data_IF_866839429636
#
_entry.id   IF_866839429636
#
_cell.length_a   1.000
_cell.length_b   1.000
_cell.length_c   1.000
_cell.angle_alpha   90.00
_cell.angle_beta   90.00
_cell.angle_gamma   90.00
#
_symmetry.space_group_name_H-M   'P 1'
#
loop_
_entity.id
_entity.type
_entity.pdbx_description
1 polymer ?
#
# COMPACT_ATOMS: atom_id res chain seq x y z
N UNK A 1 0.98 20.68 5.59
CA UNK A 1 1.78 18.97 5.48
C UNK A 1 2.61 18.45 6.41
N UNK A 2 3.88 19.09 6.02
CA UNK A 2 5.10 18.89 6.87
C UNK A 2 5.39 19.04 8.27
N UNK A 3 4.08 20.34 8.52
CA UNK A 3 4.06 20.11 9.85
C UNK A 3 3.19 19.24 10.99
N UNK A 4 2.34 18.75 10.10
CA UNK A 4 1.20 17.90 10.72
C UNK A 4 2.05 16.44 10.55
N UNK A 5 2.99 16.24 9.67
CA UNK A 5 4.09 14.88 9.90
C UNK A 5 4.75 14.97 11.09
N UNK A 6 5.33 16.38 10.95
CA UNK A 6 6.59 16.10 11.77
C UNK A 6 6.31 16.37 13.15
N UNK A 7 4.72 16.76 13.69
CA UNK A 7 3.88 17.07 15.02
C UNK A 7 3.57 15.42 15.08
N UNK A 8 2.95 14.37 14.20
CA UNK A 8 2.90 13.24 14.22
C UNK A 8 3.87 12.56 15.19
N UNK A 9 5.19 12.60 14.59
CA UNK A 9 6.92 12.14 14.90
C UNK A 9 6.42 13.02 16.73
N UNK A 10 6.97 13.87 16.53
CA UNK A 10 7.17 14.49 18.29
C UNK A 10 6.36 14.45 18.77
N UNK A 11 5.48 13.53 19.08
CA UNK A 11 5.09 13.19 19.91
C UNK A 11 4.97 11.48 19.66
N UNK A 12 6.49 10.79 19.31
CA UNK A 12 6.92 9.44 19.78
C UNK A 12 8.38 9.50 20.03
N UNK A 13 8.57 8.37 20.08
CA UNK A 13 10.39 7.90 20.23
C UNK A 13 11.47 8.10 18.93
N UNK A 14 10.43 8.52 18.32
CA UNK A 14 11.51 9.22 17.00
C UNK A 14 11.78 10.33 17.24
N UNK A 15 13.39 10.37 16.09
CA UNK A 15 13.59 12.10 15.98
C UNK A 15 12.61 12.75 15.12
N UNK A 16 12.78 14.07 14.50
CA UNK A 16 12.02 14.26 13.43
C UNK A 16 13.56 15.65 13.16
N UNK A 17 13.53 15.82 11.46
CA UNK A 17 13.92 17.06 10.76
C UNK A 17 13.32 17.16 9.69
N UNK A 18 12.85 18.43 9.49
CA UNK A 18 12.70 18.52 8.22
C UNK A 18 13.21 19.02 7.30
N UNK A 19 13.49 19.03 6.02
CA UNK A 19 14.49 19.29 4.61
C UNK A 19 15.79 18.75 4.98
N UNK A 20 15.65 17.41 5.94
CA UNK A 20 16.49 16.85 5.79
C UNK A 20 17.51 16.28 4.84
N UNK A 21 19.07 17.52 4.34
CA UNK A 21 20.02 16.51 3.58
C UNK A 21 20.61 15.34 4.14
N UNK A 22 21.06 15.03 3.21
CA UNK A 22 21.82 13.73 3.57
C UNK A 22 22.60 13.70 2.06
N UNK A 23 23.16 12.89 1.64
CA UNK A 23 24.59 12.03 0.65
C UNK A 23 24.36 10.31 0.44
N UNK A 24 24.30 10.12 -0.68
CA UNK A 24 24.10 8.67 -1.17
C UNK A 24 25.63 8.29 -1.27
N UNK A 25 25.49 6.98 -1.05
CA UNK A 25 27.73 6.33 -1.45
C UNK A 25 27.51 7.01 -2.83
N UNK A 26 27.37 7.05 -3.78
CA UNK A 26 27.64 7.90 -5.14
C UNK A 26 27.79 9.28 -4.30
N UNK A 27 28.29 9.83 -3.74
CA UNK A 27 28.24 11.05 -3.71
C UNK A 27 27.14 11.80 -4.27
N UNK A 28 26.11 11.57 -4.44
CA UNK A 28 24.65 12.13 -4.78
C UNK A 28 24.04 12.72 -3.75
N UNK A 29 23.67 14.20 -3.59
CA UNK A 29 22.80 14.93 -2.65
C UNK A 29 21.32 14.49 -2.79
N UNK A 30 20.51 14.41 -1.51
CA UNK A 30 19.48 13.90 -1.77
C UNK A 30 18.66 15.24 -0.15
N UNK A 31 17.57 15.31 -0.46
CA UNK A 31 16.69 15.92 0.61
C UNK A 31 15.54 15.72 0.85
N UNK A 32 15.70 14.89 2.01
CA UNK A 32 13.92 14.15 2.73
C UNK A 32 13.35 15.38 2.95
N UNK A 33 12.00 15.88 2.42
CA UNK A 33 10.98 16.73 3.14
C UNK A 33 10.63 17.05 4.81
N UNK A 34 10.82 15.35 5.12
CA UNK A 34 10.39 14.98 7.19
C UNK A 34 11.58 13.66 6.93
N UNK A 35 12.47 14.15 7.73
CA UNK A 35 13.18 12.35 8.14
C UNK A 35 12.68 12.11 9.44
N UNK A 36 12.69 10.47 9.84
CA UNK A 36 12.11 10.41 11.06
C UNK A 36 13.50 9.35 11.60
N UNK A 37 13.97 9.42 12.34
CA UNK A 37 15.19 8.82 12.83
C UNK A 37 14.72 8.22 14.39
N UNK A 38 15.23 6.90 14.33
CA UNK A 38 15.35 6.03 15.52
C UNK A 38 16.52 4.91 15.72
N UNK A 39 17.69 5.43 16.50
CA UNK A 39 19.11 4.67 16.08
C UNK A 39 19.28 4.32 14.46
N UNK A 40 19.21 3.15 13.93
CA UNK A 40 19.82 3.00 12.52
C UNK A 40 18.58 2.92 11.78
N UNK A 41 17.42 2.85 11.94
CA UNK A 41 16.28 3.26 11.49
C UNK A 41 15.85 4.30 10.89
N UNK A 42 15.69 4.95 9.17
CA UNK A 42 15.34 6.02 8.98
C UNK A 42 14.02 6.19 7.95
N UNK A 43 13.23 7.02 8.08
CA UNK A 43 12.20 7.08 6.86
C UNK A 43 11.87 8.16 6.63
N UNK A 44 12.21 8.23 5.31
CA UNK A 44 11.59 10.00 4.94
C UNK A 44 10.58 9.90 4.43
N UNK A 45 9.23 10.45 4.64
CA UNK A 45 8.19 10.73 4.19
C UNK A 45 8.19 12.31 3.26
N UNK A 46 7.91 12.04 1.86
CA UNK A 46 8.34 12.85 0.69
C UNK A 46 6.54 13.53 0.43
N UNK A 47 6.86 14.62 0.23
CA UNK A 47 5.21 15.33 -0.25
C UNK A 47 5.29 15.98 -1.71
N UNK A 48 4.83 15.13 -2.61
CA UNK A 48 4.98 15.71 -3.87
C UNK A 48 3.40 16.06 -4.72
N UNK A 49 3.41 17.14 -4.72
CA UNK A 49 2.16 18.11 -4.89
C UNK A 49 1.84 18.35 -6.44
N UNK A 50 3.26 18.55 -7.37
CA UNK A 50 3.37 18.67 -8.57
C UNK A 50 3.49 17.19 -9.42
N UNK A 51 3.56 17.67 -10.70
CA UNK A 51 3.33 16.19 -11.52
C UNK A 51 5.14 15.70 -11.20
N UNK A 52 5.15 14.27 -11.46
CA UNK A 52 6.42 13.94 -11.13
C UNK A 52 6.80 12.79 -12.05
N UNK A 53 6.97 12.24 -12.56
CA UNK A 53 7.00 10.99 -13.28
C UNK A 53 7.63 9.56 -12.62
N UNK A 54 7.03 8.18 -13.01
CA UNK A 54 7.89 7.36 -12.33
C UNK A 54 9.24 7.20 -11.92
N UNK A 55 9.85 7.34 -13.69
CA UNK A 55 11.30 7.31 -12.93
C UNK A 55 11.78 8.54 -12.38
N UNK A 56 11.57 9.72 -12.03
CA UNK A 56 12.09 10.64 -11.24
C UNK A 56 12.03 9.95 -9.92
N UNK A 57 10.56 9.92 -9.90
CA UNK A 57 10.48 9.12 -8.41
C UNK A 57 11.43 7.78 -7.54
N UNK A 58 11.45 7.08 -8.61
CA UNK A 58 12.41 6.00 -8.67
C UNK A 58 14.04 6.40 -8.54
N UNK A 59 14.31 7.24 -9.22
CA UNK A 59 15.87 7.36 -9.03
C UNK A 59 15.81 8.51 -7.47
N UNK A 60 14.89 9.04 -7.24
CA UNK A 60 14.90 9.47 -5.81
C UNK A 60 14.79 8.37 -5.07
N UNK A 61 13.76 7.37 -5.16
CA UNK A 61 13.72 6.28 -3.98
C UNK A 61 15.10 5.30 -3.78
N UNK A 62 15.93 5.61 -5.12
CA UNK A 62 16.93 5.13 -5.32
C UNK A 62 18.33 5.51 -3.99
N UNK A 63 18.11 6.72 -4.11
CA UNK A 63 19.10 7.77 -3.25
C UNK A 63 18.59 7.02 -1.54
N UNK A 64 17.61 6.99 -1.29
CA UNK A 64 17.34 6.81 -0.09
C UNK A 64 17.90 5.37 0.56
N UNK A 65 17.41 4.47 -0.95
CA UNK A 65 17.51 3.05 -0.27
C UNK A 65 19.09 3.20 -0.51
N UNK A 66 19.91 3.40 -1.04
CA UNK A 66 21.29 3.33 -1.04
C UNK A 66 21.87 3.80 0.00
N UNK A 67 21.37 4.63 0.77
CA UNK A 67 21.70 5.79 1.90
C UNK A 67 21.21 5.21 3.55
N UNK A 68 20.94 3.59 3.23
CA UNK A 68 20.03 2.90 4.39
C UNK A 68 18.56 3.81 4.68
N UNK A 69 18.09 4.64 3.78
CA UNK A 69 16.71 5.18 4.25
C UNK A 69 15.66 4.50 3.40
N UNK A 70 14.50 4.30 4.14
CA UNK A 70 13.19 4.28 3.58
C UNK A 70 12.31 5.27 3.17
N UNK A 71 12.18 5.32 1.67
CA UNK A 71 11.14 6.57 1.02
C UNK A 71 9.78 5.73 1.56
N UNK A 72 9.10 6.90 2.03
CA UNK A 72 7.34 6.85 1.98
C UNK A 72 7.04 7.91 1.19
N UNK A 73 6.42 8.04 -0.01
CA UNK A 73 5.84 9.31 -0.97
C UNK A 73 4.03 9.80 -0.70
N UNK A 74 4.16 10.55 -0.46
CA UNK A 74 2.29 11.17 -0.25
C UNK A 74 2.36 12.09 -1.61
N UNK A 75 1.46 11.55 -2.60
CA UNK A 75 0.86 12.26 -3.36
C UNK A 75 -0.20 12.82 -3.62
N UNK A 76 -0.34 14.42 -3.95
CA UNK A 76 -1.96 14.67 -4.10
C UNK A 76 -2.36 14.38 -5.55
N UNK A 77 -1.70 13.96 -6.70
CA UNK A 77 -2.06 12.67 -7.67
C UNK A 77 -1.20 11.87 -8.32
N UNK A 78 -1.15 10.62 -7.66
CA UNK A 78 -0.70 9.62 -7.66
C UNK A 78 -0.26 9.09 -9.66
N UNK A 79 -1.32 9.90 -10.54
CA UNK A 79 -1.56 8.92 -11.98
C UNK A 79 -0.59 8.69 -12.69
N UNK A 80 0.47 9.44 -12.08
CA UNK A 80 2.14 8.77 -13.28
C UNK A 80 2.68 8.00 -12.34
N UNK A 81 2.52 7.63 -11.00
CA UNK A 81 3.18 6.53 -10.10
C UNK A 81 2.90 5.86 -9.72
N UNK A 82 3.21 4.53 -10.03
CA UNK A 82 2.57 2.79 -9.67
C UNK A 82 3.11 2.64 -8.18
N UNK A 83 2.15 2.53 -7.42
CA UNK A 83 2.57 1.76 -5.71
C UNK A 83 3.17 0.74 -6.00
N UNK A 84 4.22 0.38 -5.31
CA UNK A 84 4.92 -0.93 -5.13
C UNK A 84 5.61 -0.81 -3.88
N UNK A 85 6.12 -1.95 -3.04
CA UNK A 85 7.17 -2.25 -2.07
C UNK A 85 8.00 -1.49 -2.26
N UNK A 86 9.14 -1.36 -3.27
CA UNK A 86 10.12 -0.32 -4.24
C UNK A 86 10.18 1.03 -3.76
N UNK A 87 8.50 1.47 -4.48
CA UNK A 87 8.32 2.86 -3.97
C UNK A 87 6.91 2.74 -3.65
N UNK A 88 6.90 2.84 -2.41
CA UNK A 88 5.96 3.17 -1.59
C UNK A 88 5.23 4.67 -1.60
N UNK A 89 4.22 4.68 -2.58
CA UNK A 89 3.63 5.49 -2.78
C UNK A 89 2.09 5.94 -2.20
N UNK A 90 1.26 6.82 -2.09
CA UNK A 90 -0.06 7.17 -1.44
C UNK A 90 -0.56 8.02 -1.87
N UNK A 91 -1.93 8.33 -2.08
CA UNK A 91 -2.71 9.32 -2.41
C UNK A 91 -2.92 9.89 -0.87
N UNK A 92 -2.54 11.18 -0.73
CA UNK A 92 -2.99 12.66 0.32
C UNK A 92 -3.62 13.38 -0.38
N UNK A 93 -4.90 13.14 0.34
CA UNK A 93 -6.16 14.70 0.26
C UNK A 93 -5.94 15.62 1.55
N UNK A 94 -6.05 16.43 1.01
CA UNK A 94 -5.63 17.65 2.36
C UNK A 94 -7.24 18.44 1.55
N UNK A 95 -7.72 18.62 3.25
CA UNK A 95 -9.40 19.44 3.23
C UNK A 95 -8.76 20.89 4.23
N UNK A 96 -8.43 22.00 3.28
CA UNK A 96 -8.19 23.49 3.70
C UNK A 96 -9.03 23.78 4.72
N UNK A 97 -10.37 23.25 5.15
CA UNK A 97 -11.26 23.79 6.37
C UNK A 97 -12.48 22.47 6.40
N UNK A 98 -11.58 21.97 7.44
CA UNK A 98 -10.79 22.42 8.75
C UNK A 98 -9.90 21.94 8.02
N UNK A 99 -8.57 22.47 8.84
CA UNK A 99 -6.96 21.79 7.97
C UNK A 99 -6.71 20.55 8.57
N UNK A 100 -7.28 19.66 7.61
CA UNK A 100 -7.00 18.19 7.63
C UNK A 100 -6.60 17.55 6.74
N UNK A 101 -5.32 16.48 6.92
CA UNK A 101 -4.72 15.57 6.04
C UNK A 101 -5.13 14.01 6.20
N UNK A 102 -5.11 13.41 4.72
CA UNK A 102 -5.91 11.97 4.96
C UNK A 102 -5.38 11.06 3.74
N UNK A 103 -4.79 10.32 4.34
CA UNK A 103 -3.41 9.31 3.16
C UNK A 103 -4.88 8.29 2.90
N UNK A 104 -5.34 8.00 1.60
CA UNK A 104 -5.98 7.30 1.09
C UNK A 104 -5.16 6.22 0.45
N UNK A 105 -5.25 4.53 1.24
CA UNK A 105 -4.63 2.93 0.61
C UNK A 105 -5.45 3.22 -0.74
N UNK A 106 -4.36 2.38 -1.67
CA UNK A 106 -5.27 2.48 -2.95
C UNK A 106 -5.93 0.85 -2.64
N UNK A 107 -6.96 0.77 -3.32
CA UNK A 107 -8.13 -0.29 -3.58
C UNK A 107 -7.77 -0.68 -4.84
N UNK A 108 -8.11 -1.85 -5.59
CA UNK A 108 -8.37 -2.44 -7.10
C UNK A 108 -9.10 -1.63 -7.16
N UNK A 109 -8.97 -1.35 -8.48
CA UNK A 109 -10.55 -1.14 -9.49
C UNK A 109 -11.00 -2.38 -9.76
N UNK A 110 -12.27 -2.85 -10.31
CA UNK A 110 -12.81 -3.91 -11.22
C UNK A 110 -11.80 -4.18 -12.44
N UNK A 111 -11.17 -4.59 -13.31
CA UNK A 111 -10.70 -5.32 -14.20
C UNK A 111 -11.10 -5.04 -15.18
N UNK A 112 -10.81 -3.95 -16.40
CA UNK A 112 -11.50 -3.22 -17.06
C UNK A 112 -11.26 -1.63 -18.01
N UNK A 113 -10.76 -0.76 -16.65
CA UNK A 113 -10.94 0.64 -16.75
C UNK A 113 -9.88 0.87 -17.35
N UNK A 114 -9.84 1.58 -18.87
CA UNK A 114 -8.31 2.10 -19.32
C UNK A 114 -7.93 2.97 -18.91
N UNK A 115 -8.51 3.39 -17.78
CA UNK A 115 -7.85 4.28 -16.53
C UNK A 115 -7.58 3.43 -15.46
N UNK A 116 -6.16 3.57 -14.92
CA UNK A 116 -5.62 3.54 -13.86
C UNK A 116 -6.10 4.28 -12.65
N UNK A 117 -7.48 5.01 -12.48
CA UNK A 117 -8.43 5.28 -11.67
C UNK A 117 -8.31 4.50 -10.33
N UNK A 118 -6.95 4.03 -9.37
CA UNK A 118 -7.44 3.72 -8.24
C UNK A 118 -8.59 4.29 -7.27
N UNK A 119 -9.31 3.13 -7.12
CA UNK A 119 -10.49 2.79 -6.52
C UNK A 119 -9.87 3.50 -4.85
N UNK A 120 -9.95 4.88 -4.32
CA UNK A 120 -9.26 4.90 -2.92
C UNK A 120 -9.95 4.11 -1.82
N UNK A 121 -9.20 3.53 -0.65
CA UNK A 121 -9.82 2.84 0.81
C UNK A 121 -10.21 3.44 1.21
N UNK A 122 -10.57 3.36 2.73
CA UNK A 122 -11.01 3.85 3.89
C UNK A 122 -10.12 5.15 4.19
N UNK A 123 -10.03 6.11 4.53
CA UNK A 123 -9.59 7.78 4.41
C UNK A 123 -8.90 7.44 5.94
N UNK A 124 -7.56 7.58 6.20
CA UNK A 124 -6.89 7.46 7.45
C UNK A 124 -6.27 9.07 7.45
N UNK A 125 -6.30 9.17 9.06
CA UNK A 125 -6.17 10.76 9.45
C UNK A 125 -4.70 10.75 9.38
N UNK A 126 -4.39 11.72 8.89
CA UNK A 126 -2.10 12.09 8.27
C UNK A 126 -1.70 11.24 9.35
N UNK A 127 -1.53 12.13 10.83
CA UNK A 127 -1.25 11.97 11.54
C UNK A 127 -0.78 10.20 12.02
N UNK A 128 -2.42 10.00 11.99
CA UNK A 128 -2.29 8.53 12.49
C UNK A 128 -1.73 7.65 11.60
N UNK A 129 -1.72 8.04 10.39
CA UNK A 129 -1.03 7.02 9.53
C UNK A 129 0.58 7.24 9.72
N UNK A 130 1.11 8.11 10.04
CA UNK A 130 2.31 8.36 10.04
C UNK A 130 3.11 7.42 11.56
N UNK A 131 2.03 7.87 12.56
CA UNK A 131 2.50 6.91 13.32
C UNK A 131 2.38 5.52 13.49
N UNK A 132 1.08 4.87 12.67
CA UNK A 132 0.94 3.58 12.28
C UNK A 132 2.66 3.11 11.54
N UNK A 133 2.81 3.95 10.40
CA UNK A 133 4.16 3.64 9.93
C UNK A 133 5.57 3.40 10.70
N UNK A 134 5.70 4.77 11.58
CA UNK A 134 6.91 5.14 12.74
C UNK A 134 6.59 2.97 13.93
N UNK A 135 5.33 2.99 13.90
CA UNK A 135 4.97 1.97 14.97
C UNK A 135 4.80 -0.14 14.16
N UNK A 136 5.37 0.39 12.70
CA UNK A 136 5.68 -1.03 11.28
C UNK A 136 4.25 -1.46 11.21
N UNK A 137 3.51 -0.79 11.39
CA UNK A 137 1.68 -1.22 11.25
C UNK A 137 1.31 -0.68 9.71
N UNK A 138 2.23 -0.13 8.81
CA UNK A 138 1.99 -0.22 7.84
C UNK A 138 2.70 -1.46 6.93
N UNK A 139 2.49 -2.70 6.61
CA UNK A 139 2.94 -3.96 5.65
C UNK A 139 2.36 -4.06 4.91
N UNK A 140 3.54 -4.14 3.51
CA UNK A 140 3.50 -5.11 2.50
C UNK A 140 2.84 -6.32 2.59
N UNK A 141 1.25 -6.61 2.50
CA UNK A 141 1.50 -8.04 2.11
C UNK A 141 2.70 -8.62 1.03
N UNK A 142 2.47 -10.11 1.84
CA UNK A 142 3.22 -10.75 0.73
C UNK A 142 3.07 -11.00 -0.16
N UNK A 143 4.25 -11.08 -1.10
CA UNK A 143 4.73 -10.94 -2.35
C UNK A 143 4.01 -11.47 -3.69
N UNK A 144 3.15 -10.61 -4.72
CA UNK A 144 3.08 -11.64 -5.90
C UNK A 144 4.17 -12.75 -6.04
N UNK A 145 3.59 -13.69 -6.45
CA UNK A 145 4.54 -15.38 -6.47
C UNK A 145 4.76 -15.82 -4.96
N UNK A 146 4.01 -15.49 -3.70
CA UNK A 146 3.77 -16.26 -2.72
C UNK A 146 2.93 -17.48 -2.68
N UNK A 147 3.29 -18.94 -2.70
CA UNK A 147 1.99 -19.76 -2.12
C UNK A 147 1.79 -19.31 -0.69
N UNK A 148 0.02 -18.87 -1.29
CA UNK A 148 -0.71 -18.55 -0.11
C UNK A 148 -1.47 -19.93 -0.20
N UNK A 149 -1.82 -20.72 1.73
CA UNK A 149 -3.11 -21.65 1.52
C UNK A 149 -4.37 -21.25 1.18
N UNK A 150 -5.21 -22.18 0.51
CA UNK A 150 -6.44 -21.88 0.45
C UNK A 150 -7.29 -22.92 0.93
N UNK A 151 -8.43 -22.59 1.14
CA UNK A 151 -9.28 -23.06 1.84
C UNK A 151 -10.67 -23.05 1.35
N UNK A 152 -10.91 -24.29 0.33
CA UNK A 152 -12.29 -24.31 -0.50
C UNK A 152 -13.23 -24.61 -0.03
N UNK A 153 -14.39 -23.86 -0.19
CA UNK A 153 -15.48 -24.13 0.35
C UNK A 153 -16.82 -24.86 -0.35
N UNK A 154 -17.24 -25.95 0.17
CA UNK A 154 -18.54 -26.11 -0.87
C UNK A 154 -20.05 -26.37 -0.29
N UNK A 155 -20.53 -26.69 -1.22
CA UNK A 155 -22.14 -26.83 -0.57
C UNK A 155 -22.99 -27.71 -1.45
N UNK A 156 -23.54 -28.90 -0.87
CA UNK A 156 -24.56 -29.50 -1.70
C UNK A 156 -26.35 -29.19 -2.53
N UNK A 157 -25.85 -28.99 -3.88
CA UNK A 157 -27.19 -28.94 -4.57
C UNK A 157 -28.00 -29.83 -5.06
N UNK A 158 -28.93 -30.16 -5.36
CA UNK A 158 -29.36 -30.86 -6.07
C UNK A 158 -29.05 -30.24 -8.02
N UNK A 159 -28.34 -31.34 -8.70
CA UNK A 159 -28.48 -31.18 -10.37
C UNK A 159 -29.44 -30.94 -10.94
N UNK A 160 -29.84 -29.65 -11.26
CA UNK A 160 -30.25 -29.45 -12.65
C UNK A 160 -31.25 -29.64 -13.25
N UNK A 161 -30.25 -30.95 -13.61
CA UNK A 161 -30.69 -31.80 -15.17
C UNK A 161 -31.37 -33.26 -14.62
N UNK A 162 -30.50 -34.05 -13.21
CA UNK A 162 -30.39 -35.57 -13.22
C UNK A 162 -31.00 -35.06 -11.34
N UNK A 163 -31.35 -34.15 -10.83
CA UNK A 163 -31.57 -33.65 -9.65
C UNK A 163 -30.91 -35.02 -8.54
N UNK A 164 -29.47 -35.59 -8.84
CA UNK A 164 -28.91 -35.86 -8.27
C UNK A 164 -27.94 -35.16 -7.17
N UNK A 165 -27.65 -35.19 -5.55
CA UNK A 165 -27.17 -34.90 -4.58
C UNK A 165 -25.39 -33.74 -5.61
N UNK A 166 -25.07 -32.88 -5.38
CA UNK A 166 -23.86 -32.47 -6.51
C UNK A 166 -23.39 -31.30 -5.97
N UNK A 167 -21.94 -31.36 -5.04
CA UNK A 167 -21.37 -30.35 -4.15
C UNK A 167 -20.77 -29.89 -5.11
N UNK A 168 -20.97 -28.35 -5.06
CA UNK A 168 -20.48 -27.35 -5.88
C UNK A 168 -19.77 -26.60 -4.99
N UNK A 169 -18.59 -25.92 -5.38
CA UNK A 169 -17.48 -24.72 -4.82
C UNK A 169 -18.47 -23.29 -4.52
N UNK A 170 -18.79 -23.06 -3.54
CA UNK A 170 -19.28 -21.76 -2.89
C UNK A 170 -18.26 -20.71 -2.64
N UNK A 171 -17.29 -21.07 -2.46
CA UNK A 171 -16.02 -20.25 -2.44
C UNK A 171 -14.33 -20.41 -2.29
N UNK A 172 -13.66 -19.52 -2.08
CA UNK A 172 -12.28 -19.82 -1.85
C UNK A 172 -11.97 -18.83 -0.47
N UNK A 173 -11.33 -19.05 0.12
CA UNK A 173 -10.68 -18.23 1.53
C UNK A 173 -9.08 -18.33 1.42
N UNK A 174 -8.27 -17.14 0.97
CA UNK A 174 -6.76 -17.80 1.08
C UNK A 174 -6.24 -16.72 2.38
N UNK A 175 -5.61 -18.19 2.48
CA UNK A 175 -5.22 -17.69 4.05
C UNK A 175 -3.94 -16.39 4.19
N UNK A 176 -4.70 -15.45 3.76
CA UNK A 176 -3.41 -14.75 4.18
C UNK A 176 -2.62 -14.22 5.26
N UNK A 177 -3.76 -14.59 6.35
CA UNK A 177 -3.35 -14.00 7.98
C UNK A 177 -1.92 -15.56 8.52
N UNK A 178 -2.13 -16.60 7.55
CA UNK A 178 -0.92 -17.83 8.12
C UNK A 178 0.50 -17.18 7.21
N UNK A 179 0.67 -16.28 6.82
CA UNK A 179 1.86 -15.49 6.14
C UNK A 179 2.24 -14.00 6.85
N UNK A 180 0.93 -13.60 7.40
CA UNK A 180 1.35 -12.06 7.24
C UNK A 180 0.57 -12.13 8.85
N UNK A 181 1.38 -11.60 9.93
CA UNK A 181 1.04 -11.28 11.06
C UNK A 181 -0.01 -10.23 11.22
N UNK A 182 -1.25 -10.27 11.48
CA UNK A 182 -2.52 -9.47 11.57
C UNK A 182 -2.93 -9.16 10.17
N UNK A 183 -2.92 -9.89 9.12
CA UNK A 183 -4.01 -9.73 8.07
C UNK A 183 -4.91 -10.54 8.11
N UNK A 184 -5.77 -10.48 7.41
CA UNK A 184 -7.69 -10.91 7.71
C UNK A 184 -7.13 -11.94 6.45
N UNK A 185 -8.15 -12.80 6.27
CA UNK A 185 -8.18 -13.55 5.34
C UNK A 185 -9.09 -13.22 4.16
N UNK A 186 -8.84 -13.19 2.72
CA UNK A 186 -9.38 -12.72 1.91
C UNK A 186 -10.23 -13.67 0.99
N UNK A 187 -11.62 -13.68 1.17
CA UNK A 187 -12.54 -14.47 0.31
C UNK A 187 -13.33 -13.96 -0.94
N UNK A 188 -13.10 -14.78 -1.77
CA UNK A 188 -13.37 -14.29 -2.96
C UNK A 188 -14.10 -16.21 -3.73
N UNK A 189 -15.23 -15.38 -4.55
CA UNK A 189 -16.02 -16.30 -5.28
C UNK A 189 -15.75 -16.72 -6.36
N UNK A 190 -16.50 -17.90 -7.40
CA UNK A 190 -16.29 -18.53 -8.25
C UNK A 190 -16.29 -17.58 -8.93
N UNK A 191 -17.28 -16.06 -9.29
CA UNK A 191 -17.56 -15.54 -10.17
C UNK A 191 -16.14 -14.70 -10.48
N UNK A 192 -15.23 -14.23 -9.43
CA UNK A 192 -13.88 -13.51 -9.32
C UNK A 192 -13.05 -14.28 -10.10
N UNK A 193 -13.41 -15.74 -10.45
CA UNK A 193 -12.23 -16.40 -11.99
C UNK A 193 -13.06 -16.51 -12.78
N UNK A 194 -13.85 -15.98 -13.14
CA UNK A 194 -14.14 -15.91 -15.12
C UNK A 194 -14.12 -15.10 -15.21
N UNK A 195 -12.75 -14.92 -15.79
CA UNK A 195 -12.14 -13.98 -16.66
C UNK A 195 -11.75 -14.70 -18.10
N UNK A 196 -12.69 -14.28 -19.40
CA UNK A 196 -12.10 -14.73 -20.31
C UNK A 196 -10.70 -14.73 -20.89
N UNK A 197 -9.70 -14.01 -20.48
CA UNK A 197 -8.42 -13.77 -20.68
C UNK A 197 -7.40 -14.88 -19.80
N UNK A 198 -7.78 -15.66 -18.93
CA UNK A 198 -6.98 -16.86 -18.21
C UNK A 198 -6.08 -16.51 -17.27
N UNK A 199 -5.77 -14.51 -17.03
CA UNK A 199 -5.36 -14.68 -15.90
C UNK A 199 -5.12 -14.48 -14.68
N UNK A 200 -4.15 -15.33 -13.60
CA UNK A 200 -4.32 -15.29 -12.21
C UNK A 200 -4.63 -13.84 -11.34
N UNK A 201 -5.93 -13.77 -11.09
CA UNK A 201 -6.44 -12.80 -10.00
C UNK A 201 -5.41 -12.16 -8.79
N UNK A 202 -4.93 -13.13 -8.72
CA UNK A 202 -4.07 -13.07 -7.38
C UNK A 202 -2.93 -12.03 -7.72
N UNK A 203 -2.48 -11.52 -8.72
CA UNK A 203 -1.41 -10.93 -9.31
C UNK A 203 -1.38 -9.58 -9.10
N UNK A 204 -2.71 -8.59 -8.80
CA UNK A 204 -2.98 -7.85 -8.86
C UNK A 204 -2.83 -6.67 -7.43
N UNK A 205 -3.49 -7.98 -6.52
CA UNK A 205 -3.95 -7.14 -5.27
C UNK A 205 -3.02 -6.66 -4.23
N UNK A 206 -2.79 -5.08 -3.97
CA UNK A 206 -2.25 -4.70 -3.36
C UNK A 206 -2.96 -4.59 -1.89
N UNK A 207 -2.79 -5.63 -1.08
CA UNK A 207 -3.37 -6.24 -0.06
C UNK A 207 -2.40 -4.97 1.82
N UNK A 208 -3.36 -4.11 1.34
CA UNK A 208 -2.78 -2.66 2.67
C UNK A 208 -3.51 -3.21 3.65
N UNK A 209 -2.67 -3.32 4.62
CA UNK A 209 -3.33 -3.30 6.00
C UNK A 209 -2.83 -1.84 7.15
N UNK A 210 -3.50 -1.86 7.79
CA UNK A 210 -3.13 -0.51 8.25
C UNK A 210 -3.93 -1.36 9.99
N UNK A 211 -2.85 -1.95 10.86
CA UNK A 211 -3.24 -2.17 12.22
C UNK A 211 -3.61 -0.98 13.37
#
# INVERSE_FOLDING_TARGET
MKACIAKAIKGTEWEVSTEQRGQAPDGSVWVADVMASRAAHRIAFEMQWSAQSQDETARRQEQYRSSGVRGLWLFRHPSAVQVSKDIPSLHVEVQLDPALAWVSIPHETPYGSKKMDYQWGPRIELGRFVRGCLARKFIWAPGIDQAVPLDIFTADQACWRCKKPTSIITGFEFRVDLLVPGARPVWLKMENFDNPLGRTVLGGVPLFSVQ
#
